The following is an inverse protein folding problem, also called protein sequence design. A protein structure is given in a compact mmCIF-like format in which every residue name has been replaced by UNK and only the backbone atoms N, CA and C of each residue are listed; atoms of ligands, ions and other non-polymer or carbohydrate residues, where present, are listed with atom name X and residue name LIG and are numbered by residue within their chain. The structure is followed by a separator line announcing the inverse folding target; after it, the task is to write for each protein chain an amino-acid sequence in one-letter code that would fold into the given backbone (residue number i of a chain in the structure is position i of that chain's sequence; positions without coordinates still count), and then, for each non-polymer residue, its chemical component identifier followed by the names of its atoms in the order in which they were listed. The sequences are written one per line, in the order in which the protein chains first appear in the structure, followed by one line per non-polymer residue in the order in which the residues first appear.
data_IF_561879491693
#
_entry.id   IF_561879491693
#
_cell.length_a   1.000
_cell.length_b   1.000
_cell.length_c   1.000
_cell.angle_alpha   90.00
_cell.angle_beta   90.00
_cell.angle_gamma   90.00
#
_symmetry.space_group_name_H-M   'P 1'
#
loop_
_entity.id
_entity.type
_entity.pdbx_description
1 polymer ?
#
# COMPACT_ATOMS: atom_id res chain seq x y z
N UNK A 1 9.45 8.23 -14.39
CA UNK A 1 9.50 7.17 -13.68
C UNK A 1 8.62 6.99 -12.13
N UNK A 2 7.58 6.27 -11.95
CA UNK A 2 6.93 6.65 -10.44
C UNK A 2 8.27 6.09 -9.71
N UNK A 3 7.97 6.71 -8.51
CA UNK A 3 8.93 6.08 -7.47
C UNK A 3 8.34 4.96 -6.40
N UNK A 4 8.74 3.92 -6.25
CA UNK A 4 8.29 2.90 -5.58
C UNK A 4 7.90 3.32 -4.27
N UNK A 5 6.74 2.54 -4.17
CA UNK A 5 6.43 3.30 -2.73
C UNK A 5 7.50 2.89 -1.47
N UNK A 6 8.13 1.66 -1.45
CA UNK A 6 9.06 1.28 -1.04
C UNK A 6 10.57 2.57 -0.31
N UNK A 7 10.65 3.21 -1.63
CA UNK A 7 11.44 4.34 -1.54
C UNK A 7 10.83 5.49 -0.97
N UNK A 8 9.93 6.03 -1.27
CA UNK A 8 9.03 6.84 -0.51
C UNK A 8 8.76 6.71 1.46
N UNK A 9 8.59 5.19 1.75
CA UNK A 9 8.34 4.77 2.77
C UNK A 9 10.01 4.92 3.59
N UNK A 10 11.09 5.03 2.71
CA UNK A 10 12.50 5.38 3.83
C UNK A 10 12.93 6.24 3.51
N UNK A 11 12.48 6.93 2.44
CA UNK A 11 12.85 8.37 2.43
C UNK A 11 12.05 9.34 3.70
N UNK A 12 10.46 8.94 3.74
CA UNK A 12 10.14 9.17 5.26
C UNK A 12 10.92 8.74 6.70
N UNK A 13 11.86 8.01 6.61
CA UNK A 13 12.34 7.68 7.66
C UNK A 13 11.19 6.21 7.96
N UNK A 14 10.39 5.68 7.83
CA UNK A 14 9.87 4.39 8.09
C UNK A 14 10.52 3.19 7.64
N UNK A 15 10.38 2.33 8.87
CA UNK A 15 10.99 0.92 9.33
C UNK A 15 10.22 0.48 8.25
N UNK A 16 10.87 -0.25 7.12
CA UNK A 16 10.48 -1.45 6.08
C UNK A 16 11.21 -2.48 6.72
N UNK A 17 9.68 -3.37 7.03
CA UNK A 17 10.18 -5.05 7.74
C UNK A 17 9.80 -5.93 5.71
N UNK A 18 10.20 -6.83 6.14
CA UNK A 18 9.58 -7.97 5.06
C UNK A 18 8.44 -7.84 4.71
N UNK A 19 7.43 -7.71 5.57
CA UNK A 19 5.87 -7.91 5.20
C UNK A 19 5.43 -6.88 4.56
N UNK A 20 5.81 -5.26 5.39
CA UNK A 20 5.81 -3.99 4.53
C UNK A 20 6.12 -4.16 3.25
N UNK A 21 7.58 -4.20 2.80
CA UNK A 21 7.74 -4.50 1.70
C UNK A 21 7.35 -5.50 0.53
N UNK A 22 6.71 -6.31 0.87
CA UNK A 22 5.32 -7.37 0.34
C UNK A 22 4.80 -6.35 -0.09
N UNK A 23 3.65 -5.93 0.61
CA UNK A 23 2.28 -4.66 0.73
C UNK A 23 3.24 -3.35 -0.10
N UNK A 24 3.93 -2.78 0.09
CA UNK A 24 4.64 -1.47 -0.91
C UNK A 24 4.83 -2.13 -2.37
N UNK A 25 5.07 -2.95 -2.45
CA UNK A 25 5.90 -3.82 -4.33
C UNK A 25 4.18 -4.27 -4.71
N UNK A 26 3.14 -5.09 -4.16
CA UNK A 26 1.91 -4.76 -4.98
C UNK A 26 1.54 -3.97 -4.94
N UNK A 27 1.19 -2.56 -4.17
CA UNK A 27 0.78 -1.61 -4.44
C UNK A 27 1.11 -0.62 -5.68
N UNK A 28 2.73 -0.75 -5.43
CA UNK A 28 3.16 -0.24 -6.72
C UNK A 28 3.18 -0.91 -7.86
N UNK A 29 3.04 -1.80 -8.07
CA UNK A 29 3.16 -3.00 -9.78
C UNK A 29 1.13 -2.72 -9.67
N UNK A 30 0.01 -2.47 -8.97
CA UNK A 30 -0.78 -2.52 -9.20
C UNK A 30 -1.35 -1.40 -10.30
N UNK A 31 -1.82 -1.11 -11.32
CA UNK A 31 -2.46 -0.48 -12.27
C UNK A 31 -3.83 -0.37 -12.12
N UNK A 32 -4.46 -1.15 -11.07
CA UNK A 32 -5.85 -1.35 -10.98
C UNK A 32 -6.43 -0.37 -9.56
N UNK A 33 -5.77 0.06 -8.72
CA UNK A 33 -6.23 0.81 -7.69
C UNK A 33 -6.99 0.02 -6.23
N UNK A 34 -6.10 -0.88 -6.33
CA UNK A 34 -7.05 -2.23 -5.28
C UNK A 34 -7.48 -1.73 -3.92
N UNK A 35 -8.52 -2.44 -3.64
CA UNK A 35 -9.24 -2.08 -2.36
C UNK A 35 -8.08 -2.96 -1.42
N UNK A 36 -8.25 -3.57 -0.21
CA UNK A 36 -7.44 -3.75 0.91
C UNK A 36 -7.86 -5.27 0.81
N UNK A 37 -8.84 -5.77 0.58
CA UNK A 37 -9.01 -7.40 0.51
C UNK A 37 -8.19 -7.91 -0.76
N UNK A 38 -8.07 -7.03 -1.62
CA UNK A 38 -7.08 -7.24 -2.92
C UNK A 38 -5.92 -6.89 -2.78
N UNK A 39 -5.39 -6.19 -2.24
CA UNK A 39 -3.83 -5.87 -1.59
C UNK A 39 -3.48 -7.27 -0.97
N UNK A 40 -4.56 -7.42 -0.13
CA UNK A 40 -4.56 -8.78 1.24
C UNK A 40 -4.16 -10.21 -0.24
N UNK A 41 -5.06 -10.70 -0.85
CA UNK A 41 -5.10 -11.45 -1.73
C UNK A 41 -3.47 -11.45 -2.52
N UNK A 42 -3.19 -10.42 -2.98
CA UNK A 42 -2.17 -10.59 -3.96
C UNK A 42 -0.98 -10.57 -2.78
N UNK A 43 -0.73 -9.55 -1.47
CA UNK A 43 0.52 -9.99 -1.15
C UNK A 43 0.76 -11.20 -0.23
N UNK A 44 -0.51 -12.14 0.27
CA UNK A 44 -0.87 -13.15 0.95
C UNK A 44 -0.49 -14.13 -0.46
N UNK A 45 -0.32 -14.31 -1.66
CA UNK A 45 0.22 -15.17 -2.71
C UNK A 45 1.63 -15.06 -2.68
N UNK A 46 2.53 -14.03 -2.43
CA UNK A 46 3.60 -13.31 -2.07
C UNK A 46 4.41 -13.44 -0.99
N UNK A 47 3.54 -13.49 0.07
CA UNK A 47 4.06 -14.23 1.64
C UNK A 47 3.05 -14.63 2.61
N UNK A 48 2.35 -15.79 2.69
CA UNK A 48 1.77 -16.25 3.30
C UNK A 48 1.47 -16.14 4.98
N UNK A 49 2.85 -15.28 4.87
CA UNK A 49 2.22 -15.37 7.04
C UNK A 49 1.97 -13.49 7.13
N UNK A 50 1.75 -13.10 5.89
CA UNK A 50 1.03 -11.89 5.78
C UNK A 50 -0.49 -11.80 6.10
N UNK A 51 -1.20 -11.33 6.99
CA UNK A 51 -2.70 -11.46 7.64
C UNK A 51 -3.20 -9.96 7.29
N UNK A 52 -4.27 -10.19 7.02
CA UNK A 52 -5.44 -9.12 6.56
C UNK A 52 -5.30 -7.86 7.67
N UNK A 53 -5.11 -7.79 9.27
CA UNK A 53 -4.36 -7.00 9.73
C UNK A 53 -3.45 -6.39 9.67
N UNK A 54 -2.44 -7.12 8.85
CA UNK A 54 -0.89 -6.83 8.38
C UNK A 54 -1.64 -5.38 7.48
N UNK A 55 -2.26 -6.16 6.29
CA UNK A 55 -2.63 -4.97 4.99
C UNK A 55 -2.86 -3.76 6.03
N UNK A 56 -4.16 -4.11 6.76
CA UNK A 56 -5.16 -2.55 7.11
C UNK A 56 -4.08 -1.66 7.76
N UNK A 57 -2.85 -2.55 9.14
CA UNK A 57 -2.04 -1.34 9.45
C UNK A 57 -0.93 -0.81 8.43
N UNK A 58 -0.97 -1.45 7.70
CA UNK A 58 0.46 -0.86 6.64
C UNK A 58 -0.22 -0.36 6.16
N UNK A 59 -0.94 -0.31 5.33
CA UNK A 59 -1.79 0.88 4.28
C UNK A 59 -2.34 1.77 4.89
N UNK A 60 -2.72 2.09 6.30
CA UNK A 60 -2.72 3.11 6.83
C UNK A 60 -1.92 3.72 7.80
N UNK A 61 -0.71 3.35 7.73
CA UNK A 61 0.43 3.76 7.73
C UNK A 61 1.48 4.43 6.84
N UNK A 62 1.04 3.91 5.23
CA UNK A 62 1.35 4.27 4.11
C UNK A 62 0.44 5.93 3.90
N UNK A 63 -1.11 5.87 4.17
CA UNK A 63 -1.58 6.97 4.32
C UNK A 63 -1.34 7.97 5.17
N UNK A 64 -1.24 7.69 6.32
CA UNK A 64 -0.66 8.88 7.64
C UNK A 64 0.58 9.35 7.14
N UNK A 65 1.17 8.62 6.83
CA UNK A 65 2.75 8.79 5.94
C UNK A 65 2.71 9.81 4.62
N UNK A 66 1.75 9.76 4.07
CA UNK A 66 1.01 10.80 2.87
C UNK A 66 1.96 10.13 1.85
N UNK A 67 1.79 8.66 1.53
CA UNK A 67 2.70 8.02 0.83
C UNK A 67 1.39 7.56 -0.88
N UNK A 68 0.17 6.93 0.76
CA UNK A 68 -1.20 6.28 -0.61
C UNK A 68 -2.23 7.78 -0.12
N UNK A 69 -2.88 7.66 -0.90
CA UNK A 69 -4.43 8.28 -0.87
C UNK A 69 -5.28 6.96 -0.85
N UNK A 70 -6.13 6.94 -0.16
CA UNK A 70 -7.21 6.63 -0.42
C UNK A 70 -8.82 7.14 -0.64
N UNK A 71 -8.99 6.57 -1.50
CA UNK A 71 -10.48 6.97 -2.15
C UNK A 71 -11.71 6.57 -1.71
N UNK A 72 -12.72 6.53 -1.47
CA UNK A 72 -13.77 6.10 -0.76
C UNK A 72 -14.70 5.94 -1.81
N UNK A 73 -14.89 5.07 -2.72
CA UNK A 73 -15.83 4.60 -4.11
C UNK A 73 -17.25 4.59 -3.16
N UNK A 74 -18.64 4.96 -3.79
CA UNK A 74 -19.86 4.96 -3.30
C UNK A 74 -20.44 3.36 -3.15
N UNK A 75 -19.30 2.74 -3.58
CA UNK A 75 -19.53 0.85 -3.57
C UNK A 75 -19.28 0.96 -1.59
N UNK A 76 -19.33 1.83 -0.94
CA UNK A 76 -18.62 1.01 0.45
C UNK A 76 -17.33 0.72 0.36
N UNK A 77 -16.44 0.86 -0.63
CA UNK A 77 -14.81 0.01 -0.58
C UNK A 77 -14.17 1.40 -0.95
N UNK A 78 -12.68 1.05 0.08
CA UNK A 78 -11.90 1.98 0.31
C UNK A 78 -10.86 1.30 -1.47
N UNK A 79 -10.64 2.37 -2.12
CA UNK A 79 -9.42 2.12 -2.93
C UNK A 79 -8.08 2.87 -2.50
N UNK A 80 -6.80 2.11 -3.20
CA UNK A 80 -5.49 2.96 -2.65
C UNK A 80 -4.59 3.26 -3.77
N UNK A 81 -4.39 4.23 -4.00
CA UNK A 81 -3.51 4.27 -5.15
C UNK A 81 -2.12 5.61 -4.41
N UNK A 82 -0.97 5.72 -5.32
CA UNK A 82 0.15 5.85 -4.80
C UNK A 82 0.02 7.60 -4.70
N UNK A 83 -0.19 8.71 -3.85
CA UNK A 83 -0.34 9.99 -3.51
C UNK A 83 0.48 10.38 -4.88
N UNK A 84 0.06 11.57 -5.36
CA UNK A 84 0.34 12.38 -6.67
C UNK A 84 1.70 13.32 -5.82
N UNK A 85 2.76 13.75 -6.41
CA UNK A 85 3.89 14.00 -5.90
C UNK A 85 3.86 15.67 -5.75
N UNK A 86 2.98 16.00 -4.75
CA UNK A 86 2.71 17.98 -5.04
C UNK A 86 3.93 18.38 -5.39
N UNK A 87 4.00 18.65 -6.68
CA UNK A 87 5.04 19.90 -7.71
C UNK A 87 5.08 20.95 -6.88
#
# INVERSE_FOLDING_TARGET
MAREIEQMCEERGMRMTAQRRVIAQVLSEADDHPDVEEVYQRASDKDPRISIATVYRTVRLFEEAGILERHEFGDGRARYEQAPEKH
#
